data_IF_625387253479
#
_entry.id   IF_625387253479
#
_cell.length_a   1.000
_cell.length_b   1.000
_cell.length_c   1.000
_cell.angle_alpha   90.00
_cell.angle_beta   90.00
_cell.angle_gamma   90.00
#
_symmetry.space_group_name_H-M   'P 1'
#
loop_
_entity.id
_entity.type
_entity.pdbx_description
1 polymer ?
#
# COMPACT_ATOMS: atom_id res chain seq x y z
N UNK A 1 -10.61 11.33 -23.01
CA UNK A 1 -9.49 10.77 -22.36
C UNK A 1 -10.00 9.83 -21.56
N UNK A 2 -10.16 8.62 -21.42
CA UNK A 2 -10.83 8.01 -20.48
C UNK A 2 -10.12 7.19 -19.51
N UNK A 3 -9.24 7.58 -19.05
CA UNK A 3 -8.15 7.13 -18.18
C UNK A 3 -9.08 5.89 -17.31
N UNK A 4 -8.31 4.52 -16.98
CA UNK A 4 -9.22 4.14 -15.89
C UNK A 4 -8.53 4.35 -14.56
N UNK A 5 -9.77 4.89 -14.40
CA UNK A 5 -9.28 4.87 -12.53
C UNK A 5 -8.87 4.40 -12.01
N UNK A 6 -7.24 3.98 -11.43
CA UNK A 6 -6.65 3.49 -10.84
C UNK A 6 -6.95 3.29 -9.22
N UNK A 7 -7.55 1.41 -9.25
CA UNK A 7 -8.35 1.27 -8.08
C UNK A 7 -7.56 1.33 -6.52
N UNK A 8 -5.98 1.66 -6.91
CA UNK A 8 -5.96 2.18 -5.44
C UNK A 8 -5.43 3.29 -5.03
N UNK A 9 -5.10 4.62 -4.43
CA UNK A 9 -4.69 5.48 -4.34
C UNK A 9 -3.94 5.92 -4.66
N UNK A 10 -3.04 7.21 -5.49
CA UNK A 10 -1.86 7.48 -5.76
C UNK A 10 -0.75 7.43 -4.56
N UNK A 11 0.45 7.69 -4.79
CA UNK A 11 1.39 7.32 -3.36
C UNK A 11 2.55 7.87 -3.94
N UNK A 12 2.78 7.96 -5.13
CA UNK A 12 4.05 8.83 -5.40
C UNK A 12 3.97 10.47 -5.60
N UNK A 13 4.75 11.07 -4.42
CA UNK A 13 5.32 12.64 -4.64
C UNK A 13 7.09 12.66 -4.76
N UNK A 14 7.30 13.49 -5.14
CA UNK A 14 8.66 14.11 -5.34
C UNK A 14 9.58 14.10 -3.77
N UNK A 15 10.26 13.59 -3.88
CA UNK A 15 11.67 13.47 -2.39
C UNK A 15 11.23 12.23 -1.80
N UNK A 16 10.77 11.34 -2.19
CA UNK A 16 10.37 9.76 -1.60
C UNK A 16 11.90 9.66 -1.76
N UNK A 17 12.56 8.96 -0.56
CA UNK A 17 13.45 7.77 -0.60
C UNK A 17 13.31 6.59 -0.77
N UNK A 18 12.69 6.42 -0.43
CA UNK A 18 12.27 5.05 -0.82
C UNK A 18 10.83 5.02 -1.87
N UNK A 19 10.81 3.63 -2.51
CA UNK A 19 9.35 3.55 -3.25
C UNK A 19 9.34 2.20 -3.53
N UNK A 20 8.27 1.29 -2.80
CA UNK A 20 7.56 0.22 -2.99
C UNK A 20 6.77 -0.25 -3.94
N UNK A 21 7.42 -1.32 -5.48
CA UNK A 21 6.48 -1.47 -6.36
C UNK A 21 5.53 -2.53 -6.59
N UNK A 22 4.03 -3.06 -6.07
CA UNK A 22 4.11 -4.00 -6.37
C UNK A 22 3.62 -4.87 -8.05
N UNK A 23 3.72 -5.66 -7.77
CA UNK A 23 2.79 -6.11 -9.61
C UNK A 23 2.07 -6.05 -9.89
N UNK A 24 0.92 -6.48 -9.05
CA UNK A 24 -0.83 -6.24 -9.33
C UNK A 24 -1.46 -5.77 -7.89
N UNK A 25 -2.63 -4.71 -7.83
CA UNK A 25 -3.35 -5.13 -7.08
C UNK A 25 -4.44 -6.00 -6.75
N UNK A 26 -4.31 -7.08 -5.84
CA UNK A 26 -4.70 -8.09 -5.20
C UNK A 26 -6.34 -8.04 -5.14
N UNK A 27 -6.89 -8.65 -5.33
CA UNK A 27 -8.88 -8.58 -4.76
C UNK A 27 -9.14 -8.22 -3.70
N UNK A 28 -8.37 -8.57 -2.53
CA UNK A 28 -8.70 -7.47 -1.01
C UNK A 28 -8.36 -6.03 -1.43
N UNK A 29 -7.05 -5.32 -1.75
CA UNK A 29 -6.50 -4.55 -2.23
C UNK A 29 -7.58 -3.40 -2.57
N UNK A 30 -7.64 -4.01 -3.99
CA UNK A 30 -8.99 -3.40 -4.67
C UNK A 30 -10.13 -3.02 -4.00
N UNK A 31 -10.78 -4.42 -3.47
CA UNK A 31 -12.11 -3.60 -2.95
C UNK A 31 -11.82 -3.13 -1.55
N UNK A 32 -10.78 -2.76 -0.96
CA UNK A 32 -10.91 -1.72 0.38
C UNK A 32 -10.03 -0.39 -0.53
N UNK A 33 -9.89 0.04 -1.44
CA UNK A 33 -8.54 0.29 -2.19
C UNK A 33 -7.26 0.92 -1.41
N UNK A 34 -6.99 -0.05 -1.00
CA UNK A 34 -6.02 -0.05 0.05
C UNK A 34 -4.32 -1.04 -0.23
N UNK A 35 -3.62 -0.53 -0.03
CA UNK A 35 -2.56 -1.02 -0.54
C UNK A 35 -1.93 -2.51 0.53
N UNK A 36 -1.32 -3.08 0.31
CA UNK A 36 -1.28 -4.45 0.97
C UNK A 36 -2.27 -5.57 1.55
N UNK A 37 -3.57 -4.79 1.18
CA UNK A 37 -4.90 -5.52 2.29
C UNK A 37 -5.04 -6.43 2.74
N UNK A 38 -4.67 -7.55 2.30
CA UNK A 38 -5.29 -9.25 1.84
C UNK A 38 -4.21 -9.51 3.76
N UNK A 39 -5.07 -9.93 4.51
CA UNK A 39 -4.50 -11.23 5.86
C UNK A 39 -3.54 -11.65 5.83
N UNK A 40 -3.32 -12.28 4.70
CA UNK A 40 -1.97 -12.87 4.97
C UNK A 40 -0.87 -12.20 3.96
N UNK A 41 -0.95 -10.69 3.43
CA UNK A 41 0.24 -10.10 3.21
C UNK A 41 1.24 -9.75 4.52
N UNK A 42 2.29 -10.37 4.30
CA UNK A 42 2.97 -9.71 5.38
C UNK A 42 3.53 -8.09 5.43
N UNK A 43 3.66 -7.53 4.27
CA UNK A 43 3.78 -6.76 4.05
C UNK A 43 4.19 -5.05 5.59
N UNK A 44 2.86 -5.16 5.66
CA UNK A 44 2.66 -3.43 7.21
C UNK A 44 3.08 -4.51 8.41
N UNK A 45 3.27 -5.71 8.74
CA UNK A 45 3.89 -6.47 9.99
C UNK A 45 5.77 -6.38 9.49
N UNK A 46 6.01 -6.70 8.18
CA UNK A 46 7.44 -6.93 8.23
C UNK A 46 7.91 -5.49 8.34
N UNK A 47 7.14 -4.07 7.42
CA UNK A 47 7.53 -2.71 7.82
C UNK A 47 7.69 -2.47 9.13
N UNK A 48 6.95 -2.73 9.91
CA UNK A 48 7.06 -2.40 11.46
C UNK A 48 8.15 -3.24 12.44
N UNK A 49 8.10 -4.34 11.85
CA UNK A 49 9.10 -5.57 12.82
C UNK A 49 10.62 -5.09 12.16
N UNK A 50 10.56 -4.37 11.06
CA UNK A 50 12.43 -3.96 10.85
C UNK A 50 12.22 -2.46 11.16
N UNK A 51 11.36 -1.75 11.50
CA UNK A 51 11.49 -0.30 11.89
C UNK A 51 11.26 0.49 11.23
N UNK A 52 10.70 0.50 9.58
CA UNK A 52 10.43 1.55 8.30
C UNK A 52 9.66 2.19 8.56
N UNK A 53 8.42 1.89 10.00
CA UNK A 53 7.42 2.28 10.17
C UNK A 53 6.97 2.52 11.99
N UNK A 54 6.77 3.68 12.18
CA UNK A 54 6.86 4.05 13.47
C UNK A 54 5.53 3.16 14.51
N UNK A 55 4.64 2.66 14.22
CA UNK A 55 3.95 1.43 14.51
C UNK A 55 3.25 0.78 13.63
N UNK A 56 2.70 -0.74 13.75
CA UNK A 56 2.36 -1.37 12.58
C UNK A 56 0.30 -0.21 12.09
N UNK A 57 0.82 -0.22 11.10
CA UNK A 57 -0.57 0.59 10.15
C UNK A 57 -1.56 -0.90 9.47
N UNK A 58 -2.26 -0.43 9.86
CA UNK A 58 -3.41 -1.28 9.27
C UNK A 58 -3.54 -0.39 7.42
N UNK A 59 -3.84 -1.32 6.71
CA UNK A 59 -3.89 -1.12 5.08
C UNK A 59 -4.55 0.29 5.00
N UNK A 60 -5.70 0.66 5.48
CA UNK A 60 -6.41 1.69 5.40
C UNK A 60 -6.03 3.23 6.21
N UNK A 61 -5.04 3.25 7.22
CA UNK A 61 -4.76 4.11 8.00
C UNK A 61 -3.49 4.62 7.43
N UNK A 62 -2.34 3.97 6.20
CA UNK A 62 -1.74 4.59 5.66
C UNK A 62 -2.16 5.50 5.05
N UNK A 63 -1.36 6.92 5.72
CA UNK A 63 -1.25 8.12 4.73
C UNK A 63 -1.55 8.43 3.17
#
# INVERSE_FOLDING_TARGET
MNGKKHVLPERLKPGLTLVFCGTAAGRQSALQKAYYAHAQNKFWRTLQEIGLTPHLFAPRDYP
#
